data_IF_942714580964
#
_entry.id   IF_942714580964
#
_cell.length_a   1.000
_cell.length_b   1.000
_cell.length_c   1.000
_cell.angle_alpha   90.00
_cell.angle_beta   90.00
_cell.angle_gamma   90.00
#
_symmetry.space_group_name_H-M   'P 1'
#
loop_
_entity.id
_entity.type
_entity.pdbx_description
1 polymer ?
#
# COMPACT_ATOMS: atom_id res chain seq x y z
N UNK A 1 -10.60 6.96 -14.67
CA UNK A 1 -10.54 7.24 -13.70
C UNK A 1 -9.71 5.63 -13.09
N UNK A 2 -9.88 4.48 -14.00
CA UNK A 2 -9.51 2.77 -14.16
C UNK A 2 -8.43 2.54 -13.25
N UNK A 3 -7.20 3.23 -13.91
CA UNK A 3 -6.01 2.61 -13.16
C UNK A 3 -5.63 3.09 -12.13
N UNK A 4 -5.69 4.08 -11.42
CA UNK A 4 -5.45 4.64 -9.75
C UNK A 4 -6.73 3.66 -8.82
N UNK A 5 -7.73 3.09 -9.72
CA UNK A 5 -8.79 2.31 -9.19
C UNK A 5 -7.98 1.03 -9.03
N UNK A 6 -7.54 0.96 -9.81
CA UNK A 6 -6.83 -1.22 -10.01
C UNK A 6 -5.81 -1.03 -9.14
N UNK A 7 -5.11 -0.11 -9.44
CA UNK A 7 -3.59 0.39 -8.13
C UNK A 7 -4.03 0.50 -6.83
N UNK A 8 -4.57 1.25 -6.36
CA UNK A 8 -5.47 1.51 -5.09
C UNK A 8 -5.94 -0.18 -4.39
N UNK A 9 -6.72 -0.73 -5.35
CA UNK A 9 -7.78 -1.65 -5.41
C UNK A 9 -6.64 -2.85 -4.43
N UNK A 10 -5.44 -2.96 -5.80
CA UNK A 10 -4.24 -3.93 -5.51
C UNK A 10 -3.46 -3.66 -4.08
N UNK A 11 -3.24 -2.29 -3.97
CA UNK A 11 -2.33 -2.42 -2.27
C UNK A 11 -3.18 -2.41 -1.29
N UNK A 12 -4.43 -2.41 -1.26
CA UNK A 12 -5.80 -2.05 -0.31
C UNK A 12 -5.59 -4.03 0.13
N UNK A 13 -6.10 -4.54 -1.23
CA UNK A 13 -5.48 -6.00 -0.92
C UNK A 13 -4.47 -6.44 -0.74
N UNK A 14 -3.39 -6.12 -0.96
CA UNK A 14 -2.02 -7.03 -0.33
C UNK A 14 -1.80 -6.09 0.95
N UNK A 15 -1.83 -5.34 1.36
CA UNK A 15 -1.45 -4.46 2.36
C UNK A 15 -2.84 -5.26 3.21
N UNK A 16 -3.63 -5.32 3.31
CA UNK A 16 -4.54 -5.67 4.23
C UNK A 16 -4.30 -7.37 4.53
N UNK A 17 -3.84 -8.22 3.53
CA UNK A 17 -3.64 -9.60 3.53
C UNK A 17 -2.20 -9.63 4.59
N UNK A 18 -1.37 -9.34 4.09
CA UNK A 18 -0.06 -9.14 4.51
C UNK A 18 -0.10 -8.82 6.06
N UNK A 19 -0.67 -7.31 6.75
CA UNK A 19 -1.48 -6.86 7.90
C UNK A 19 -1.90 -7.96 8.81
N UNK A 20 -3.02 -8.62 8.33
CA UNK A 20 -3.89 -10.00 8.43
C UNK A 20 -2.73 -10.92 8.81
N UNK A 21 -1.73 -11.40 8.13
CA UNK A 21 -0.75 -12.50 8.48
C UNK A 21 -0.28 -11.88 9.64
N UNK A 22 0.71 -10.83 9.82
CA UNK A 22 0.84 -9.75 11.20
C UNK A 22 0.19 -10.13 12.01
N UNK A 23 -1.06 -9.81 12.14
CA UNK A 23 -1.60 -9.78 13.44
C UNK A 23 -2.11 -11.18 13.69
N UNK A 24 -2.42 -12.70 12.77
CA UNK A 24 -2.03 -13.66 13.03
C UNK A 24 -0.98 -14.10 14.01
N UNK A 25 -0.06 -13.84 13.46
CA UNK A 25 1.55 -13.77 13.96
C UNK A 25 1.43 -13.64 15.10
N UNK A 26 1.51 -12.20 15.81
CA UNK A 26 1.62 -11.54 16.49
C UNK A 26 0.64 -12.37 17.98
N UNK A 27 -0.12 -12.41 16.94
CA UNK A 27 -1.68 -13.53 18.69
C UNK A 27 -1.20 -14.71 18.72
N UNK A 28 -0.71 -15.44 17.71
CA UNK A 28 -0.58 -16.56 18.00
C UNK A 28 1.15 -16.41 18.71
N UNK A 29 2.20 -16.10 18.57
CA UNK A 29 3.29 -15.62 18.85
C UNK A 29 2.82 -15.04 20.99
N UNK A 30 2.16 -14.34 20.44
CA UNK A 30 1.85 -13.71 22.55
C UNK A 30 0.86 -14.88 23.06
N UNK A 31 -0.27 -15.41 22.44
CA UNK A 31 -0.81 -15.92 23.48
C UNK A 31 -0.27 -17.42 23.64
N UNK A 32 0.16 -17.85 22.45
CA UNK A 32 1.25 -19.00 22.88
C UNK A 32 2.99 -18.78 23.63
N UNK A 33 2.46 -18.61 25.20
CA UNK A 33 3.55 -18.27 26.14
C UNK A 33 4.92 -19.30 25.79
N UNK A 34 5.80 -18.79 24.79
CA UNK A 34 6.61 -20.21 24.35
C UNK A 34 7.77 -19.61 22.82
N UNK A 35 6.87 -18.59 22.53
CA UNK A 35 7.58 -18.03 21.22
C UNK A 35 7.73 -16.75 20.88
N UNK A 36 8.52 -15.85 21.63
CA UNK A 36 9.07 -14.76 21.68
C UNK A 36 9.05 -14.19 20.53
N UNK A 37 10.11 -15.19 19.71
CA UNK A 37 10.84 -15.09 18.41
C UNK A 37 9.55 -14.55 17.50
N UNK A 38 8.64 -15.44 17.41
CA UNK A 38 6.95 -15.38 16.66
C UNK A 38 6.42 -13.82 16.96
N UNK A 39 6.49 -13.54 18.07
CA UNK A 39 5.85 -12.11 18.31
C UNK A 39 7.07 -10.81 17.97
N UNK A 40 8.23 -11.44 17.54
CA UNK A 40 9.22 -10.35 17.16
C UNK A 40 8.96 -10.53 15.57
N UNK A 41 8.79 -11.52 14.96
CA UNK A 41 8.22 -11.68 13.31
C UNK A 41 7.19 -11.22 12.98
N UNK A 42 5.83 -11.16 14.16
CA UNK A 42 4.31 -10.11 14.23
C UNK A 42 4.75 -9.22 13.75
N UNK A 43 5.54 -8.57 14.70
CA UNK A 43 5.70 -7.23 14.66
C UNK A 43 6.30 -6.35 13.71
N UNK A 44 7.22 -7.29 13.42
CA UNK A 44 7.93 -7.03 12.03
C UNK A 44 7.67 -7.12 10.65
N UNK A 45 6.53 -7.78 11.12
CA UNK A 45 5.47 -8.13 9.56
C UNK A 45 4.62 -7.11 9.92
N UNK A 46 3.80 -6.44 10.92
CA UNK A 46 2.53 -5.28 11.15
C UNK A 46 3.45 -3.97 10.68
N UNK A 47 4.57 -3.97 10.82
CA UNK A 47 5.79 -2.88 10.52
C UNK A 47 5.67 -2.47 8.97
N UNK A 48 6.29 -3.83 8.53
CA UNK A 48 6.55 -3.73 7.13
C UNK A 48 5.00 -3.73 6.43
N UNK A 49 3.91 -4.15 6.71
CA UNK A 49 2.86 -4.28 6.37
C UNK A 49 2.60 -2.29 6.16
N UNK A 50 2.45 -1.77 7.37
CA UNK A 50 2.36 -0.66 7.51
C UNK A 50 3.35 0.45 6.28
N UNK A 51 4.41 -0.17 5.98
CA UNK A 51 5.20 0.46 5.49
C UNK A 51 4.83 -0.01 3.78
N UNK A 52 4.46 -1.19 3.20
CA UNK A 52 3.74 -1.45 1.97
C UNK A 52 2.71 -0.58 1.85
N UNK A 53 1.67 -0.41 2.90
CA UNK A 53 0.46 0.53 2.24
C UNK A 53 1.11 1.95 2.53
N UNK A 54 1.83 2.31 2.61
CA UNK A 54 2.53 3.72 2.36
C UNK A 54 2.56 4.32 1.31
N UNK A 55 3.71 3.32 0.98
CA UNK A 55 4.46 3.10 -0.30
C UNK A 55 3.32 2.80 -1.62
N UNK A 56 2.22 2.08 -1.59
CA UNK A 56 1.31 2.08 -2.22
C UNK A 56 0.60 3.05 -2.61
N UNK A 57 0.18 3.47 -0.92
CA UNK A 57 -0.56 5.07 -1.26
C UNK A 57 -0.02 6.34 -2.70
N UNK A 58 1.34 6.40 -1.68
CA UNK A 58 2.53 7.24 -2.32
C UNK A 58 2.30 7.42 -4.05
N UNK A 59 2.54 6.21 -4.52
CA UNK A 59 2.66 5.78 -5.96
C UNK A 59 1.10 6.13 -6.35
N UNK A 60 0.01 5.66 -5.93
CA UNK A 60 -1.34 6.04 -6.20
C UNK A 60 -1.22 7.15 -6.56
N UNK A 61 -0.68 8.09 -5.86
CA UNK A 61 -0.92 9.75 -5.52
C UNK A 61 -0.18 10.28 -6.74
N UNK A 62 1.01 9.94 -6.93
CA UNK A 62 2.22 10.17 -7.73
C UNK A 62 1.24 10.11 -9.12
N UNK A 63 0.96 8.81 -9.48
CA UNK A 63 0.05 8.48 -10.81
C UNK A 63 -0.41 9.68 -10.84
N UNK A 64 -1.66 9.92 -9.82
CA UNK A 64 -2.58 10.99 -9.82
C UNK A 64 -2.29 12.44 -10.30
N UNK A 65 -0.98 13.03 -10.36
CA UNK A 65 -0.35 14.23 -10.37
C UNK A 65 -0.01 13.95 -11.29
N UNK A 66 0.68 13.11 -12.02
CA UNK A 66 1.42 13.05 -13.13
C UNK A 66 0.57 13.06 -14.02
N UNK A 67 -0.73 12.24 -13.77
CA UNK A 67 -1.95 12.18 -14.55
C UNK A 67 -2.88 13.42 -15.24
N UNK A 68 -2.64 14.20 -14.02
CA UNK A 68 -3.02 15.55 -14.09
C UNK A 68 -2.02 16.66 -15.03
N UNK A 69 -0.61 16.47 -14.81
CA UNK A 69 0.30 17.23 -15.86
C UNK A 69 -0.14 16.62 -17.28
N UNK A 70 0.09 15.64 -17.17
CA UNK A 70 -0.15 15.26 -18.76
C UNK A 70 -1.16 15.71 -19.28
N UNK A 71 -2.29 15.40 -18.77
CA UNK A 71 -3.46 16.08 -19.29
C UNK A 71 -3.92 17.60 -19.78
N UNK A 72 -2.96 18.62 -18.94
CA UNK A 72 -3.27 19.75 -18.70
C UNK A 72 -2.07 20.36 -20.06
N UNK A 73 -1.26 19.31 -20.56
CA UNK A 73 0.16 19.64 -21.10
C UNK A 73 -0.81 19.53 -22.64
N UNK A 74 -1.80 18.65 -22.68
CA UNK A 74 -2.23 18.14 -24.04
C UNK A 74 -3.11 19.12 -24.22
N UNK A 75 -3.95 19.55 -23.34
CA UNK A 75 -4.90 20.44 -23.50
C UNK A 75 -4.52 22.27 -24.48
N UNK A 76 -3.58 22.24 -23.14
CA UNK A 76 -2.27 23.90 -23.73
C UNK A 76 -1.78 23.39 -25.36
N UNK A 77 -1.82 22.61 -25.69
CA UNK A 77 -1.19 21.94 -26.96
C UNK A 77 -2.25 21.86 -27.98
N UNK A 78 -3.56 21.64 -27.64
CA UNK A 78 -4.52 21.93 -29.07
C UNK A 78 -5.14 23.26 -28.88
N UNK A 79 -5.00 23.91 -28.28
CA UNK A 79 -5.10 25.64 -28.12
C UNK A 79 -4.15 26.42 -28.91
N UNK A 80 -3.30 25.99 -28.95
CA UNK A 80 -1.81 26.81 -29.85
C UNK A 80 -1.54 25.78 -31.56
N UNK A 81 -2.56 25.13 -32.19
CA UNK A 81 -2.80 25.04 -32.90
C UNK A 81 -4.02 25.16 -33.86
#
# INVERSE_FOLDING_TARGET
MEINEKMLNAVKYVGATVLFIGIALFAYGFFVSGYSVVTGIGIGTIMGAVFIFLMGIFFVATEEVIKKRTKKIEISKSYHK
#
